data_IF_661454167272
#
_entry.id   IF_661454167272
#
_cell.length_a   1.000
_cell.length_b   1.000
_cell.length_c   1.000
_cell.angle_alpha   90.00
_cell.angle_beta   90.00
_cell.angle_gamma   90.00
#
_symmetry.space_group_name_H-M   'P 1'
#
loop_
_entity.id
_entity.type
_entity.pdbx_description
1 polymer ?
#
# COMPACT_ATOMS: atom_id res chain seq x y z
N UNK A 1 38.45 61.61 89.22
CA UNK A 1 39.06 61.83 87.73
C UNK A 1 37.66 61.05 87.32
N UNK A 2 37.34 61.42 85.53
CA UNK A 2 36.51 61.46 85.12
C UNK A 2 35.74 60.62 84.24
N UNK A 3 35.03 60.70 82.83
CA UNK A 3 34.57 61.64 82.13
C UNK A 3 33.50 60.76 81.37
N UNK A 4 32.39 61.69 81.63
CA UNK A 4 31.69 62.38 79.98
C UNK A 4 30.59 61.53 79.79
N UNK A 5 29.49 62.22 79.19
CA UNK A 5 28.80 63.10 78.55
C UNK A 5 28.45 63.07 76.91
N UNK A 6 27.44 63.47 76.80
CA UNK A 6 26.63 63.73 75.93
C UNK A 6 25.62 62.42 74.71
N UNK A 7 23.97 63.15 75.01
CA UNK A 7 23.19 63.18 73.85
C UNK A 7 23.55 62.64 72.26
N UNK A 8 22.39 62.48 71.91
CA UNK A 8 21.58 62.73 70.40
C UNK A 8 21.18 61.80 69.90
N UNK A 9 19.75 61.69 69.76
CA UNK A 9 19.01 61.14 68.30
C UNK A 9 19.71 61.33 67.40
N UNK A 10 19.10 60.83 65.96
CA UNK A 10 18.36 60.83 64.91
C UNK A 10 17.01 59.82 64.25
N UNK A 11 16.44 60.44 63.84
CA UNK A 11 15.62 60.10 62.40
C UNK A 11 15.96 60.09 61.23
N UNK A 12 15.29 58.80 60.94
CA UNK A 12 14.75 58.62 59.31
C UNK A 12 15.58 57.46 58.39
N UNK A 13 14.76 56.45 57.83
CA UNK A 13 14.68 56.47 56.45
C UNK A 13 13.75 55.33 56.15
N UNK A 14 12.75 55.42 54.57
CA UNK A 14 11.31 55.42 54.88
C UNK A 14 12.09 54.07 52.97
N UNK A 15 11.22 53.13 53.25
CA UNK A 15 11.08 52.39 51.88
C UNK A 15 9.56 51.72 52.24
N UNK A 16 9.27 52.25 50.72
CA UNK A 16 7.58 51.23 50.42
C UNK A 16 7.70 50.12 50.04
N UNK A 17 6.37 49.09 49.59
CA UNK A 17 6.89 48.28 48.78
C UNK A 17 4.88 47.56 49.13
N UNK A 18 3.67 48.17 47.92
CA UNK A 18 2.81 47.42 47.67
C UNK A 18 2.53 46.24 47.08
N UNK A 19 1.23 45.50 47.45
CA UNK A 19 0.73 44.54 46.52
C UNK A 19 -0.17 43.46 47.60
N UNK A 20 -1.45 43.33 47.14
CA UNK A 20 -2.00 42.54 46.26
C UNK A 20 -4.14 42.92 46.31
N UNK A 21 -4.26 43.25 45.18
CA UNK A 21 -6.14 43.14 44.94
C UNK A 21 -5.99 41.53 44.41
N UNK A 22 -7.10 40.89 45.62
CA UNK A 22 -7.90 39.55 44.88
C UNK A 22 -8.63 39.61 43.65
N UNK A 23 -8.57 39.14 42.86
CA UNK A 23 -9.34 39.18 42.04
C UNK A 23 -9.70 37.63 41.08
N UNK A 24 -11.06 37.47 41.60
CA UNK A 24 -11.59 36.31 41.21
C UNK A 24 -11.45 35.78 39.59
N UNK A 25 -11.61 34.44 39.41
CA UNK A 25 -11.66 34.47 38.18
C UNK A 25 -13.08 34.25 37.16
N UNK A 26 -12.65 34.70 36.26
CA UNK A 26 -13.52 34.88 35.29
C UNK A 26 -14.23 33.66 34.54
N UNK A 27 -15.59 33.06 35.13
CA UNK A 27 -15.84 31.65 34.26
C UNK A 27 -16.01 31.55 32.91
N UNK A 28 -15.33 31.20 32.19
CA UNK A 28 -15.50 30.86 30.79
C UNK A 28 -16.99 30.47 30.52
N UNK A 29 -17.71 31.03 29.63
CA UNK A 29 -19.03 30.63 29.82
C UNK A 29 -19.13 29.89 28.69
N UNK A 30 -19.03 28.22 28.38
CA UNK A 30 -19.39 27.48 27.94
C UNK A 30 -21.07 27.70 26.98
N UNK A 31 -20.83 28.31 25.85
CA UNK A 31 -22.38 28.96 25.15
C UNK A 31 -22.29 27.04 24.22
N UNK A 32 -23.37 27.16 24.91
CA UNK A 32 -23.89 25.45 24.31
C UNK A 32 -24.27 25.32 23.21
N UNK A 33 -23.73 24.83 21.91
CA UNK A 33 -24.13 24.77 20.79
C UNK A 33 -25.76 24.62 20.22
N UNK A 34 -26.70 25.70 19.48
CA UNK A 34 -27.39 26.18 19.32
C UNK A 34 -28.13 25.33 18.22
N UNK A 35 -26.82 24.52 17.23
CA UNK A 35 -27.67 23.47 16.27
C UNK A 35 -28.46 22.51 17.00
N UNK A 36 -29.90 22.65 16.73
CA UNK A 36 -30.78 21.63 16.59
C UNK A 36 -30.44 20.23 16.43
N UNK A 37 -29.96 19.18 17.82
CA UNK A 37 -29.39 17.65 17.82
C UNK A 37 -29.89 17.07 17.00
N UNK A 38 -31.24 16.91 16.51
CA UNK A 38 -31.92 16.84 15.06
C UNK A 38 -31.62 16.79 13.94
N UNK A 39 -30.77 17.92 13.82
CA UNK A 39 -30.12 18.16 12.01
C UNK A 39 -28.23 17.93 11.83
N UNK A 40 -28.09 16.90 12.64
CA UNK A 40 -26.95 16.45 12.47
C UNK A 40 -26.93 15.43 11.18
N UNK A 41 -27.41 15.79 10.04
CA UNK A 41 -26.96 15.03 8.71
C UNK A 41 -25.30 14.39 9.28
N UNK A 42 -25.65 13.43 9.61
CA UNK A 42 -23.80 12.77 9.75
C UNK A 42 -23.21 13.09 8.53
N UNK A 43 -22.35 14.11 8.29
CA UNK A 43 -21.10 13.89 7.04
C UNK A 43 -20.46 12.76 6.70
N UNK A 44 -21.33 12.24 5.35
CA UNK A 44 -20.52 10.90 4.41
C UNK A 44 -19.31 10.81 4.65
N UNK A 45 -18.79 9.99 5.17
CA UNK A 45 -16.78 9.74 5.48
C UNK A 45 -16.71 9.41 3.80
N UNK A 46 -15.58 9.38 3.37
CA UNK A 46 -14.67 9.44 2.36
C UNK A 46 -14.40 8.38 2.84
N UNK A 47 -14.01 6.96 1.21
CA UNK A 47 -13.62 5.74 1.05
C UNK A 47 -12.61 5.92 -0.17
N UNK A 48 -11.44 5.82 -0.05
CA UNK A 48 -10.84 5.58 -0.89
C UNK A 48 -10.36 4.46 -1.14
N UNK A 49 -10.91 3.45 -2.31
CA UNK A 49 -10.47 2.06 -2.21
C UNK A 49 -9.29 2.33 -3.59
N UNK A 50 -8.19 1.57 -3.15
CA UNK A 50 -7.10 1.32 -4.05
C UNK A 50 -6.71 -0.09 -4.34
N UNK A 51 -7.12 -0.23 -5.33
CA UNK A 51 -6.75 -2.11 -5.83
C UNK A 51 -5.83 -1.72 -6.85
N UNK A 52 -4.74 -2.69 -6.24
CA UNK A 52 -4.01 -3.30 -6.90
C UNK A 52 -3.99 -3.96 -8.14
N UNK A 53 -3.18 -3.35 -9.34
CA UNK A 53 -3.48 -3.97 -10.52
C UNK A 53 -1.73 -4.45 -11.07
N UNK A 54 -1.04 -4.25 -10.27
CA UNK A 54 0.67 -4.68 -10.48
C UNK A 54 0.73 -6.12 -11.24
N UNK A 55 1.72 -6.19 -11.78
CA UNK A 55 2.19 -7.71 -12.87
C UNK A 55 1.48 -9.15 -11.60
N UNK A 56 2.37 -9.15 -10.31
CA UNK A 56 2.14 -10.11 -9.70
C UNK A 56 0.81 -10.42 -9.00
N UNK A 57 -0.19 -9.66 -9.61
CA UNK A 57 -1.69 -9.50 -9.55
C UNK A 57 -2.45 -10.83 -10.08
N UNK A 58 -1.02 -10.96 -11.65
CA UNK A 58 -1.45 -12.39 -12.59
C UNK A 58 -0.80 -14.00 -11.49
N UNK A 59 -0.64 -13.72 -10.67
CA UNK A 59 -0.23 -14.84 -10.07
C UNK A 59 -1.82 -15.75 -9.58
N UNK A 60 -1.02 -17.21 -9.68
CA UNK A 60 -2.88 -18.19 -9.28
C UNK A 60 -2.60 -18.45 -7.89
N UNK A 61 -3.92 -18.48 -7.21
CA UNK A 61 -4.06 -18.52 -6.48
C UNK A 61 -4.48 -20.00 -5.86
N UNK A 62 -3.72 -20.66 -5.29
CA UNK A 62 -3.89 -22.33 -4.98
C UNK A 62 -5.53 -22.16 -3.93
N UNK A 63 -6.12 -22.79 -4.80
CA UNK A 63 -7.88 -22.95 -4.13
C UNK A 63 -8.64 -23.87 -4.97
N UNK A 64 -9.89 -24.48 -4.90
CA UNK A 64 -10.26 -25.39 -5.16
C UNK A 64 -10.63 -25.08 -6.98
N UNK A 65 -10.26 -26.14 -7.64
CA UNK A 65 -10.68 -27.61 -7.96
C UNK A 65 -9.53 -28.08 -7.12
N UNK A 66 -8.06 -27.55 -6.59
CA UNK A 66 -7.01 -28.60 -5.64
C UNK A 66 -7.30 -28.77 -4.57
N UNK A 67 -6.71 -30.48 -4.34
CA UNK A 67 -7.13 -30.57 -2.66
C UNK A 67 -5.50 -31.16 -2.14
N UNK A 68 -4.74 -30.88 -1.04
CA UNK A 68 -4.00 -30.96 -0.78
C UNK A 68 -3.50 -32.21 -0.15
N UNK A 69 -4.31 -32.58 0.12
CA UNK A 69 -4.63 -34.33 0.92
C UNK A 69 -4.70 -34.90 -0.63
N UNK A 70 -4.68 -34.77 -1.95
CA UNK A 70 -4.15 -35.65 -3.21
C UNK A 70 -2.96 -35.61 -3.29
N UNK A 71 -2.41 -37.07 -3.71
CA UNK A 71 -0.84 -37.02 -4.01
C UNK A 71 -1.25 -37.16 -5.58
N UNK A 72 -0.95 -36.61 -6.26
CA UNK A 72 -0.81 -36.11 -8.02
C UNK A 72 0.12 -36.86 -8.32
N UNK A 73 1.45 -36.96 -7.76
CA UNK A 73 2.35 -37.43 -8.80
C UNK A 73 3.15 -37.81 -7.06
N UNK A 74 3.04 -39.36 -6.63
CA UNK A 74 3.30 -39.55 -5.45
C UNK A 74 4.69 -39.91 -5.27
N UNK A 75 5.74 -40.05 -6.41
CA UNK A 75 7.11 -40.07 -6.16
C UNK A 75 7.31 -39.33 -7.61
N UNK A 76 8.14 -38.80 -7.72
CA UNK A 76 8.93 -37.82 -8.91
C UNK A 76 10.64 -38.54 -8.70
N UNK A 77 11.34 -39.26 -9.61
CA UNK A 77 11.96 -39.94 -9.61
C UNK A 77 13.36 -39.10 -9.79
N UNK A 78 14.52 -39.25 -9.98
CA UNK A 78 15.50 -38.37 -9.53
C UNK A 78 15.89 -37.73 -10.89
N UNK A 79 16.16 -38.44 -12.39
CA UNK A 79 16.26 -38.22 -13.77
C UNK A 79 14.97 -36.91 -14.16
N UNK A 80 13.62 -37.20 -13.88
CA UNK A 80 12.97 -36.50 -13.34
C UNK A 80 12.35 -35.40 -12.62
N UNK A 81 12.93 -35.67 -11.55
CA UNK A 81 13.15 -34.36 -10.59
C UNK A 81 13.43 -33.10 -11.15
N UNK A 82 12.38 -32.27 -10.61
CA UNK A 82 12.90 -30.47 -10.79
C UNK A 82 13.09 -30.38 -9.31
N UNK A 83 14.95 -29.94 -9.47
CA UNK A 83 15.31 -29.31 -8.05
C UNK A 83 14.33 -28.71 -7.44
N UNK A 84 14.40 -28.83 -5.77
CA UNK A 84 13.67 -27.77 -4.83
C UNK A 84 14.45 -26.27 -4.97
N UNK A 85 13.29 -25.26 -4.73
CA UNK A 85 13.87 -24.14 -5.34
C UNK A 85 14.01 -23.57 -6.74
N UNK A 86 13.91 -24.59 -7.72
CA UNK A 86 13.75 -24.21 -9.07
C UNK A 86 12.59 -23.39 -9.51
N UNK A 87 12.89 -22.78 -10.64
CA UNK A 87 11.83 -21.59 -10.74
C UNK A 87 11.40 -22.20 -12.42
N UNK A 88 9.99 -21.90 -12.89
CA UNK A 88 9.33 -22.97 -13.54
C UNK A 88 7.96 -21.86 -14.39
N UNK A 89 7.90 -21.96 -15.28
CA UNK A 89 6.79 -21.30 -15.86
C UNK A 89 5.97 -22.20 -17.11
N UNK A 90 4.71 -21.98 -17.21
CA UNK A 90 3.53 -22.49 -17.79
C UNK A 90 4.26 -22.03 -19.30
N UNK A 91 3.94 -22.88 -20.36
CA UNK A 91 4.02 -22.47 -21.41
C UNK A 91 3.05 -23.42 -22.24
N UNK A 92 2.24 -22.88 -23.77
CA UNK A 92 1.33 -23.80 -24.08
C UNK A 92 2.03 -23.86 -25.64
N UNK A 93 2.57 -24.96 -26.06
CA UNK A 93 2.96 -25.44 -27.59
C UNK A 93 2.07 -26.51 -28.01
N UNK A 94 0.65 -25.50 -28.44
CA UNK A 94 -0.69 -26.43 -28.99
C UNK A 94 -1.58 -27.60 -27.82
N UNK A 95 -2.11 -28.12 -28.58
CA UNK A 95 -3.38 -29.40 -28.38
C UNK A 95 -3.04 -29.95 -27.51
N UNK A 96 -1.81 -29.81 -26.74
CA UNK A 96 -0.92 -31.51 -25.87
C UNK A 96 -1.33 -30.88 -24.63
N UNK A 97 -1.43 -30.36 -24.11
CA UNK A 97 -1.86 -30.02 -22.79
C UNK A 97 -0.54 -29.11 -22.26
N UNK A 98 -0.40 -28.48 -21.44
CA UNK A 98 0.50 -27.43 -20.79
C UNK A 98 1.88 -28.06 -20.27
N UNK A 99 2.65 -27.28 -20.71
CA UNK A 99 3.80 -27.53 -20.53
C UNK A 99 5.11 -26.81 -19.95
N UNK A 100 5.93 -27.00 -19.12
CA UNK A 100 6.85 -26.93 -17.94
C UNK A 100 8.22 -26.45 -18.83
N UNK A 101 8.09 -24.99 -18.40
CA UNK A 101 9.68 -24.54 -19.02
C UNK A 101 10.73 -24.37 -17.78
N UNK A 102 11.45 -25.23 -18.20
CA UNK A 102 12.74 -25.02 -16.67
C UNK A 102 13.86 -24.99 -17.71
N UNK A 103 14.90 -24.16 -16.79
CA UNK A 103 16.25 -23.77 -17.52
C UNK A 103 17.24 -24.16 -16.01
N UNK A 104 16.93 -24.96 -15.69
CA UNK A 104 18.19 -25.17 -14.62
C UNK A 104 18.34 -23.80 -13.33
N UNK A 105 19.66 -23.17 -13.27
CA UNK A 105 19.91 -22.42 -12.68
C UNK A 105 19.46 -21.26 -13.14
N UNK A 106 19.42 -21.21 -14.70
CA UNK A 106 19.43 -19.98 -15.64
C UNK A 106 17.47 -19.71 -15.41
N UNK A 107 16.65 -18.06 -15.78
CA UNK A 107 15.36 -18.09 -15.57
C UNK A 107 14.92 -18.51 -16.71
N UNK A 108 13.84 -19.29 -16.41
CA UNK A 108 12.98 -20.06 -17.27
C UNK A 108 12.74 -18.63 -18.40
N UNK A 109 12.28 -17.57 -18.33
CA UNK A 109 12.11 -16.69 -19.75
C UNK A 109 13.65 -16.83 -20.74
N UNK A 110 14.69 -16.86 -20.22
CA UNK A 110 16.00 -17.17 -20.93
C UNK A 110 15.94 -18.28 -21.86
N UNK A 111 15.11 -19.46 -21.76
CA UNK A 111 15.19 -20.90 -22.51
C UNK A 111 14.29 -21.50 -23.06
N UNK A 112 14.19 -22.38 -24.11
CA UNK A 112 13.90 -22.84 -25.06
C UNK A 112 12.95 -24.09 -24.81
N UNK A 113 13.42 -24.60 -23.93
CA UNK A 113 13.60 -26.19 -23.02
C UNK A 113 12.05 -26.49 -22.93
N UNK A 114 11.35 -27.39 -23.13
CA UNK A 114 10.11 -27.82 -22.31
C UNK A 114 9.71 -29.00 -21.94
N UNK A 115 9.20 -29.05 -21.01
CA UNK A 115 8.78 -30.81 -20.76
C UNK A 115 7.19 -31.20 -20.36
N UNK A 116 7.23 -32.16 -20.55
CA UNK A 116 5.46 -32.89 -19.59
C UNK A 116 5.65 -33.01 -18.29
N UNK A 117 4.31 -32.34 -17.67
CA UNK A 117 4.68 -33.61 -16.39
C UNK A 117 4.51 -34.78 -16.52
N UNK A 118 5.38 -35.65 -15.85
CA UNK A 118 5.53 -36.74 -15.59
C UNK A 118 6.68 -37.66 -14.92
N UNK A 119 6.60 -38.91 -15.45
CA UNK A 119 7.49 -39.21 -14.69
C UNK A 119 8.67 -40.80 -15.94
N UNK A 120 8.10 -40.35 -16.92
CA UNK A 120 8.38 -41.17 -18.20
C UNK A 120 10.08 -40.65 -19.01
N UNK A 121 10.32 -40.91 -19.56
CA UNK A 121 11.39 -41.00 -20.34
C UNK A 121 10.91 -39.00 -21.14
N UNK A 122 11.74 -37.80 -20.93
CA UNK A 122 11.40 -36.47 -21.28
C UNK A 122 10.54 -35.70 -20.85
N UNK A 123 10.19 -36.37 -19.39
CA UNK A 123 9.02 -35.61 -18.59
C UNK A 123 9.61 -34.95 -17.27
N UNK A 124 8.97 -34.48 -16.84
CA UNK A 124 9.54 -33.53 -15.43
C UNK A 124 8.17 -33.58 -14.13
N UNK A 125 8.72 -33.75 -13.17
CA UNK A 125 7.84 -33.66 -12.12
C UNK A 125 8.88 -32.65 -10.58
N UNK A 126 7.36 -32.67 -9.47
CA UNK A 126 7.99 -31.76 -8.67
C UNK A 126 7.93 -32.88 -7.32
N UNK A 127 9.15 -32.47 -6.09
CA UNK A 127 9.09 -32.99 -5.63
C UNK A 127 7.63 -32.32 -4.43
N UNK A 128 6.71 -32.85 -4.07
CA UNK A 128 5.25 -32.75 -3.03
C UNK A 128 5.84 -31.94 -2.11
N UNK A 129 6.50 -32.34 -1.30
CA UNK A 129 6.90 -31.17 -0.20
C UNK A 129 8.18 -29.85 -0.57
N UNK A 130 8.43 -29.96 -1.28
CA UNK A 130 9.53 -29.02 -1.90
C UNK A 130 8.52 -27.71 -2.64
N UNK A 131 9.44 -26.59 -2.62
CA UNK A 131 8.64 -25.14 -2.79
C UNK A 131 9.40 -24.87 -4.07
N UNK A 132 8.56 -24.27 -5.10
CA UNK A 132 9.26 -23.64 -6.72
C UNK A 132 8.71 -22.32 -6.44
N UNK A 133 9.32 -21.39 -7.16
CA UNK A 133 8.86 -20.42 -7.83
C UNK A 133 8.10 -20.30 -9.12
N UNK A 134 6.81 -20.45 -9.26
CA UNK A 134 6.25 -20.19 -10.81
C UNK A 134 5.85 -19.01 -11.32
N UNK A 135 5.33 -19.16 -12.75
CA UNK A 135 4.06 -18.41 -13.27
C UNK A 135 3.70 -19.22 -13.72
N UNK A 136 2.05 -19.14 -13.55
CA UNK A 136 1.17 -20.15 -14.29
C UNK A 136 0.65 -19.37 -14.72
N UNK A 137 -0.16 -18.23 -15.21
CA UNK A 137 -0.82 -17.68 -16.41
C UNK A 137 -0.13 -17.01 -17.57
N UNK A 138 -0.63 -17.28 -18.68
CA UNK A 138 -0.16 -16.92 -19.84
C UNK A 138 -0.48 -16.14 -19.71
N UNK A 139 0.59 -14.99 -21.07
CA UNK A 139 0.04 -13.89 -21.18
C UNK A 139 0.19 -14.00 -23.18
N UNK A 140 -1.47 -13.90 -23.51
CA UNK A 140 -1.48 -14.46 -25.63
C UNK A 140 -2.08 -16.19 -25.02
N UNK A 141 -2.95 -16.12 -26.50
CA UNK A 141 -3.01 -17.50 -26.70
C UNK A 141 -2.58 -18.52 -27.27
N UNK A 142 -3.12 -19.70 -27.51
CA UNK A 142 -2.17 -20.97 -28.57
C UNK A 142 -1.25 -20.78 -29.33
N UNK A 143 -0.38 -21.12 -28.94
CA UNK A 143 1.00 -21.14 -30.45
C UNK A 143 2.13 -19.60 -30.04
N UNK A 144 1.79 -18.68 -29.05
CA UNK A 144 3.03 -17.55 -28.61
C UNK A 144 3.41 -18.71 -27.61
N UNK A 145 4.61 -18.60 -28.08
CA UNK A 145 6.15 -19.22 -27.27
C UNK A 145 6.52 -18.03 -26.50
N UNK A 146 6.17 -16.98 -26.66
CA UNK A 146 6.68 -15.56 -25.98
C UNK A 146 6.29 -15.91 -24.38
N UNK A 147 7.29 -16.44 -23.41
CA UNK A 147 6.77 -16.35 -22.29
C UNK A 147 6.94 -14.66 -21.75
N UNK A 148 6.20 -13.73 -21.21
CA UNK A 148 6.49 -12.73 -21.00
C UNK A 148 6.90 -12.89 -19.56
N UNK A 149 8.13 -11.89 -19.43
CA UNK A 149 8.40 -11.91 -18.08
C UNK A 149 8.27 -10.35 -17.43
N UNK A 150 6.85 -10.67 -17.77
CA UNK A 150 5.66 -9.28 -17.31
C UNK A 150 5.40 -9.30 -15.59
N UNK A 151 5.44 -10.33 -15.26
CA UNK A 151 5.35 -10.32 -13.50
C UNK A 151 6.49 -11.58 -12.82
N UNK A 152 6.51 -10.54 -11.70
CA UNK A 152 7.75 -11.68 -10.65
C UNK A 152 6.63 -13.10 -10.31
N UNK A 153 7.22 -14.26 -10.17
CA UNK A 153 7.07 -15.69 -9.65
C UNK A 153 6.35 -16.00 -8.69
N UNK A 154 5.62 -16.81 -8.07
CA UNK A 154 4.93 -16.74 -7.04
C UNK A 154 5.45 -17.79 -6.55
N UNK A 155 5.48 -18.36 -4.91
CA UNK A 155 6.04 -19.51 -4.70
C UNK A 155 4.70 -20.27 -4.39
N UNK A 156 5.00 -21.65 -4.94
CA UNK A 156 4.22 -23.21 -5.04
C UNK A 156 5.20 -23.87 -4.65
N UNK A 157 3.89 -24.88 -4.03
CA UNK A 157 3.97 -26.27 -3.25
C UNK A 157 4.40 -27.07 -4.68
N UNK A 158 5.28 -28.44 -4.38
CA UNK A 158 5.25 -29.03 -5.66
C UNK A 158 4.40 -30.41 -5.65
N UNK A 159 3.55 -30.29 -5.37
CA UNK A 159 1.95 -31.16 -4.99
C UNK A 159 0.94 -30.17 -5.73
N UNK A 160 1.42 -28.98 -5.34
CA UNK A 160 0.27 -27.97 -6.06
C UNK A 160 0.63 -27.94 -7.50
N UNK A 161 2.05 -27.72 -7.86
CA UNK A 161 2.45 -27.96 -9.59
C UNK A 161 2.19 -29.20 -10.07
N UNK A 162 2.80 -29.94 -9.71
CA UNK A 162 1.91 -31.85 -10.19
C UNK A 162 0.64 -31.76 -10.58
N UNK A 163 -0.37 -31.16 -9.38
CA UNK A 163 -1.58 -30.93 -9.96
C UNK A 163 -2.27 -30.29 -10.87
N UNK A 164 -1.45 -28.94 -11.09
CA UNK A 164 -1.67 -27.84 -12.07
C UNK A 164 -0.78 -28.28 -13.50
N UNK A 165 0.04 -28.94 -13.58
CA UNK A 165 0.42 -29.66 -14.52
C UNK A 165 0.18 -30.38 -15.76
N UNK A 166 -0.98 -31.14 -14.47
CA UNK A 166 -1.60 -32.67 -14.90
C UNK A 166 -2.58 -31.95 -15.77
N UNK A 167 -2.73 -32.77 -17.34
CA UNK A 167 -3.71 -32.77 -18.18
C UNK A 167 -4.65 -33.80 -17.89
N UNK A 168 -4.49 -34.39 -17.42
CA UNK A 168 -5.54 -35.79 -17.23
C UNK A 168 -6.53 -35.51 -16.10
N UNK A 169 -6.76 -34.11 -15.24
CA UNK A 169 -7.18 -34.05 -14.31
C UNK A 169 -8.53 -32.61 -14.65
N UNK A 170 -8.05 -31.87 -15.91
CA UNK A 170 -9.07 -30.83 -16.31
C UNK A 170 -10.26 -31.06 -16.87
N UNK A 171 -11.13 -30.43 -15.91
CA UNK A 171 -12.47 -30.46 -16.59
C UNK A 171 -12.81 -29.00 -16.28
N UNK A 172 -12.92 -27.94 -17.03
CA UNK A 172 -13.10 -28.43 -18.48
C UNK A 172 -11.70 -28.73 -19.18
N UNK A 173 -11.84 -29.25 -20.05
CA UNK A 173 -10.11 -29.29 -20.85
C UNK A 173 -9.17 -27.80 -20.66
N UNK A 174 -8.11 -28.32 -20.64
CA UNK A 174 -7.71 -27.16 -21.25
C UNK A 174 -7.80 -26.27 -22.28
N UNK A 175 -8.20 -25.10 -22.89
CA UNK A 175 -8.63 -24.76 -23.94
C UNK A 175 -7.39 -23.53 -24.41
N UNK A 176 -7.92 -22.85 -25.43
CA UNK A 176 -7.19 -21.43 -25.16
C UNK A 176 -6.90 -20.60 -24.19
N UNK A 177 -7.37 -21.36 -23.23
CA UNK A 177 -7.37 -20.30 -21.56
C UNK A 177 -6.03 -20.17 -21.01
N UNK A 178 -5.70 -18.74 -20.82
CA UNK A 178 -4.37 -18.65 -20.35
C UNK A 178 -3.65 -18.86 -19.13
N UNK A 179 -4.84 -19.97 -18.04
CA UNK A 179 -4.46 -20.79 -17.20
C UNK A 179 -5.10 -21.65 -16.83
N UNK A 180 -5.40 -22.55 -15.82
CA UNK A 180 -6.02 -24.08 -15.46
C UNK A 180 -7.24 -23.65 -15.24
N UNK A 181 -8.08 -24.32 -16.10
CA UNK A 181 -9.59 -24.10 -15.55
C UNK A 181 -10.07 -23.84 -14.20
N UNK A 182 -10.70 -23.42 -13.80
CA UNK A 182 -11.31 -23.80 -12.80
C UNK A 182 -10.30 -22.88 -11.29
N UNK A 183 -9.29 -22.10 -11.96
CA UNK A 183 -8.49 -21.65 -10.80
C UNK A 183 -8.45 -20.18 -11.36
N UNK A 184 -8.30 -19.47 -10.15
CA UNK A 184 -8.34 -17.58 -10.08
C UNK A 184 -6.31 -17.44 -9.94
N UNK A 185 -6.58 -15.98 -10.61
CA UNK A 185 -5.81 -15.47 -10.34
C UNK A 185 -5.71 -14.37 -9.34
N UNK A 186 -4.85 -13.74 -8.68
CA UNK A 186 -4.77 -12.66 -7.41
C UNK A 186 -5.65 -11.52 -7.62
N UNK A 187 -5.75 -11.17 -8.95
CA UNK A 187 -7.05 -10.10 -9.25
C UNK A 187 -7.86 -10.09 -9.48
N UNK A 188 -8.14 -11.45 -10.10
CA UNK A 188 -9.91 -11.89 -10.54
C UNK A 188 -10.67 -11.82 -8.64
N UNK A 189 -9.97 -12.43 -7.62
CA UNK A 189 -10.06 -12.56 -6.50
C UNK A 189 -10.34 -11.22 -5.48
N UNK A 190 -9.54 -10.32 -5.88
CA UNK A 190 -9.33 -8.84 -5.63
C UNK A 190 -10.47 -8.22 -6.57
N UNK A 191 -10.78 -8.31 -7.60
CA UNK A 191 -11.69 -7.81 -8.47
C UNK A 191 -13.66 -8.25 -7.60
N UNK A 192 -13.39 -9.44 -6.91
CA UNK A 192 -14.67 -10.32 -6.65
C UNK A 192 -14.81 -9.17 -5.29
N UNK A 193 -14.17 -9.50 -4.53
CA UNK A 193 -13.82 -9.27 -3.21
C UNK A 193 -14.23 -7.08 -2.95
N UNK A 194 -13.68 -6.65 -4.03
CA UNK A 194 -13.67 -5.27 -4.01
C UNK A 194 -15.15 -4.93 -4.46
N UNK A 195 -15.90 -5.63 -5.37
CA UNK A 195 -17.33 -5.40 -5.84
C UNK A 195 -18.00 -5.52 -4.87
N UNK A 196 -17.84 -6.54 -4.04
CA UNK A 196 -18.69 -6.98 -3.12
C UNK A 196 -18.40 -6.24 -1.74
N UNK A 197 -17.41 -5.71 -1.50
CA UNK A 197 -17.17 -4.30 -0.28
C UNK A 197 -18.28 -3.12 -1.73
N UNK A 198 -18.13 -2.75 -2.88
CA UNK A 198 -19.00 -1.75 -3.15
C UNK A 198 -20.38 -1.99 -3.12
N UNK A 199 -20.72 -3.40 -3.35
CA UNK A 199 -22.41 -2.93 -2.73
C UNK A 199 -22.45 -3.05 -1.52
N UNK A 200 -21.62 -3.52 -0.52
CA UNK A 200 -22.44 -2.92 0.98
C UNK A 200 -22.51 -1.91 1.18
N UNK A 201 -21.50 -0.85 0.43
CA UNK A 201 -21.49 0.75 0.91
C UNK A 201 -22.73 0.92 0.62
N UNK A 202 -23.38 2.13 1.71
CA UNK A 202 -24.06 3.16 1.74
C UNK A 202 -23.70 3.97 2.82
N UNK A 203 -24.64 5.40 2.12
CA UNK A 203 -24.23 6.62 3.66
C UNK A 203 -22.60 6.63 3.44
N UNK A 204 -21.78 6.64 2.48
CA UNK A 204 -20.64 7.72 2.07
C UNK A 204 -20.18 7.66 0.63
N UNK A 205 -19.15 8.02 0.96
CA UNK A 205 -18.46 9.03 -0.37
C UNK A 205 -17.63 8.03 -0.76
N UNK A 206 -17.14 7.37 -1.91
CA UNK A 206 -16.54 6.34 -2.92
C UNK A 206 -15.73 6.98 -3.84
N UNK A 207 -14.18 6.65 -3.89
CA UNK A 207 -13.64 6.68 -4.65
C UNK A 207 -12.66 5.29 -5.14
N UNK A 208 -11.95 5.55 -6.37
CA UNK A 208 -11.33 4.23 -6.81
C UNK A 208 -9.51 4.60 -7.25
N UNK A 209 -8.86 3.64 -6.83
CA UNK A 209 -7.20 4.32 -7.11
C UNK A 209 -6.80 2.53 -7.48
N UNK A 210 -5.76 3.16 -8.54
CA UNK A 210 -5.00 2.17 -9.09
C UNK A 210 -3.45 2.01 -9.18
N UNK A 211 -2.68 1.53 -9.19
CA UNK A 211 -1.29 1.81 -9.60
C UNK A 211 -1.04 2.27 -11.10
N UNK A 212 -0.57 3.48 -11.05
CA UNK A 212 0.18 3.85 -12.17
C UNK A 212 1.73 3.14 -12.66
N UNK A 213 1.70 2.16 -13.50
CA UNK A 213 2.75 1.49 -13.90
C UNK A 213 3.81 1.60 -12.73
N UNK A 214 5.47 2.48 -12.58
CA UNK A 214 5.99 2.27 -12.06
C UNK A 214 6.43 3.47 -11.35
N UNK A 215 4.94 4.83 -11.17
CA UNK A 215 5.34 5.92 -10.71
C UNK A 215 4.05 6.28 -9.88
N UNK A 216 3.66 5.81 -8.81
CA UNK A 216 2.71 6.16 -7.92
C UNK A 216 1.05 5.34 -8.44
N UNK A 217 0.36 6.22 -8.27
CA UNK A 217 -1.22 5.97 -8.07
C UNK A 217 -2.31 6.55 -9.21
N UNK A 218 -2.57 5.79 -9.76
CA UNK A 218 -4.10 6.80 -10.77
C UNK A 218 -5.20 6.63 -9.93
N UNK A 219 -5.93 7.83 -10.67
CA UNK A 219 -7.38 7.74 -10.05
C UNK A 219 -8.17 7.82 -11.19
N UNK A 220 -8.91 6.10 -11.01
CA UNK A 220 -9.45 5.71 -11.89
C UNK A 220 -11.19 6.23 -11.56
N UNK A 221 -11.88 7.01 -10.32
CA UNK A 221 -12.76 7.69 -9.91
C UNK A 221 -12.70 8.30 -8.57
N UNK A 222 -13.41 9.82 -8.94
CA UNK A 222 -12.96 10.83 -8.23
C UNK A 222 -13.72 10.17 -7.14
N UNK A 223 -13.60 10.66 -5.36
CA UNK A 223 -14.57 10.58 -4.76
C UNK A 223 -15.71 11.32 -4.79
N UNK A 224 -16.90 10.48 -4.97
CA UNK A 224 -18.33 11.14 -4.59
C UNK A 224 -19.41 10.10 -3.56
N UNK A 225 -20.41 10.86 -3.88
CA UNK A 225 -21.77 10.02 -2.95
C UNK A 225 -21.78 8.72 -3.81
N UNK A 226 -22.31 7.89 -2.78
CA UNK A 226 -22.49 6.61 -3.34
C UNK A 226 -24.17 6.15 -3.56
N UNK A 227 -24.28 6.60 -4.81
CA UNK A 227 -25.39 6.13 -5.26
C UNK A 227 -25.53 5.08 -6.17
N UNK A 228 -26.45 4.60 -6.95
CA UNK A 228 -26.91 3.03 -8.04
C UNK A 228 -25.70 3.42 -9.28
N UNK A 229 -25.33 4.71 -9.56
CA UNK A 229 -24.68 5.10 -10.72
C UNK A 229 -23.57 5.09 -10.80
N UNK A 230 -23.35 5.46 -9.34
CA UNK A 230 -21.53 5.47 -8.80
C UNK A 230 -21.22 3.96 -8.38
N UNK A 231 -21.74 3.25 -7.79
CA UNK A 231 -21.42 1.87 -7.88
C UNK A 231 -21.49 1.16 -9.40
N UNK A 232 -22.21 1.43 -10.07
CA UNK A 232 -22.09 0.56 -11.82
C UNK A 232 -20.76 1.36 -11.80
N UNK A 233 -20.27 2.84 -12.24
CA UNK A 233 -19.18 3.39 -12.66
C UNK A 233 -18.16 2.55 -11.84
N UNK A 234 -17.99 2.38 -10.87
CA UNK A 234 -16.94 1.78 -9.77
C UNK A 234 -16.64 0.06 -9.92
N UNK A 235 -17.77 -0.49 -10.29
CA UNK A 235 -17.70 -1.98 -10.37
C UNK A 235 -17.59 -1.84 -12.48
N UNK A 236 -17.68 -1.31 -13.08
CA UNK A 236 -17.26 -1.24 -14.74
C UNK A 236 -15.50 -0.94 -14.33
N UNK A 237 -15.28 -0.32 -14.28
CA UNK A 237 -13.63 0.41 -13.72
C UNK A 237 -12.78 -0.55 -13.56
N UNK A 238 -13.08 -1.38 -11.73
CA UNK A 238 -12.98 -2.75 -11.57
C UNK A 238 -12.83 -3.97 -11.86
N UNK A 239 -13.63 -4.20 -13.20
CA UNK A 239 -14.12 -5.06 -14.16
C UNK A 239 -13.05 -4.75 -14.97
N UNK A 240 -12.71 -4.06 -15.75
CA UNK A 240 -11.38 -3.41 -16.33
C UNK A 240 -10.03 -3.43 -16.40
N UNK A 241 -9.76 -3.41 -15.06
CA UNK A 241 -8.74 -3.88 -14.48
C UNK A 241 -7.93 -5.04 -15.06
N UNK A 242 -6.72 -4.41 -15.42
CA UNK A 242 -5.51 -5.91 -16.04
C UNK A 242 -4.17 -5.49 -14.96
N UNK A 243 -3.89 -6.92 -14.88
CA UNK A 243 -2.56 -6.90 -13.61
C UNK A 243 -1.73 -6.57 -14.72
N UNK A 244 -0.71 -5.59 -14.32
CA UNK A 244 0.75 -5.07 -15.40
C UNK A 244 1.34 -3.86 -14.34
N UNK A 245 2.40 -3.68 -14.39
CA UNK A 245 3.23 -2.63 -13.67
C UNK A 245 4.36 -3.29 -12.59
N UNK A 246 4.65 -2.53 -11.50
CA UNK A 246 5.13 -2.36 -10.74
C UNK A 246 3.65 -2.09 -9.30
N UNK A 247 4.49 -2.24 -8.27
CA UNK A 247 3.78 -2.22 -6.88
C UNK A 247 4.21 -0.78 -6.11
N UNK A 248 4.40 0.05 -6.80
CA UNK A 248 4.54 1.24 -5.82
C UNK A 248 3.59 1.77 -4.63
N UNK A 249 3.61 1.34 -3.62
CA UNK A 249 2.55 1.13 -2.85
C UNK A 249 2.57 2.44 -1.68
N UNK A 250 3.72 2.44 -1.31
CA UNK A 250 3.78 3.71 -0.47
C UNK A 250 3.86 5.15 -1.16
N UNK A 251 4.33 5.14 -2.58
CA UNK A 251 4.04 6.49 -3.31
C UNK A 251 2.92 6.50 -3.89
N UNK A 252 2.08 5.25 -3.85
CA UNK A 252 0.76 5.56 -4.57
C UNK A 252 -0.17 5.85 -3.34
N UNK A 253 0.36 5.59 -1.93
CA UNK A 253 -0.20 6.23 -0.49
C UNK A 253 -0.53 7.34 -0.51
N UNK A 254 0.95 8.28 -0.58
CA UNK A 254 1.16 9.57 -0.58
C UNK A 254 1.05 10.47 -2.07
N UNK A 255 0.61 9.73 -3.12
CA UNK A 255 -0.62 10.71 -4.22
C UNK A 255 -1.81 10.52 -3.86
N UNK A 256 -2.53 9.75 -2.63
CA UNK A 256 -4.00 9.11 -2.08
C UNK A 256 -4.19 10.41 -1.19
N UNK A 257 -2.88 10.75 -0.19
CA UNK A 257 -2.55 11.39 0.77
C UNK A 257 -2.68 13.34 0.20
N UNK A 258 -2.05 13.31 -0.46
CA UNK A 258 -1.99 14.51 -1.74
C UNK A 258 -3.13 14.68 -2.12
N UNK A 259 -4.03 14.17 -3.05
CA UNK A 259 -5.29 13.85 -3.46
C UNK A 259 -6.37 14.45 -2.14
N UNK A 260 -6.13 13.75 -1.40
CA UNK A 260 -7.06 14.11 0.11
C UNK A 260 -6.48 15.73 0.24
N UNK A 261 -5.31 16.26 0.32
CA UNK A 261 -4.78 17.43 0.69
C UNK A 261 -5.79 18.44 -0.46
N UNK A 262 -6.17 17.73 -1.49
CA UNK A 262 -6.58 18.80 -2.88
C UNK A 262 -7.50 19.99 -1.67
N UNK A 263 -7.51 21.13 -2.22
CA UNK A 263 -7.53 23.02 -1.81
C UNK A 263 -7.44 23.15 -0.78
N UNK A 264 -6.40 22.51 0.69
CA UNK A 264 -5.73 23.02 1.37
C UNK A 264 -4.79 24.50 1.20
N UNK A 265 -5.13 25.04 2.22
CA UNK A 265 -4.62 26.18 2.38
C UNK A 265 -3.53 26.36 3.48
N UNK A 266 -2.44 26.92 3.66
CA UNK A 266 -1.56 26.83 4.59
C UNK A 266 -0.45 25.33 4.57
N UNK A 267 0.02 25.44 6.02
CA UNK A 267 0.77 24.52 6.27
C UNK A 267 0.32 23.16 6.74
N UNK A 268 0.46 21.93 6.84
CA UNK A 268 0.49 20.72 7.48
C UNK A 268 1.17 20.59 8.34
N UNK A 269 0.41 20.32 9.79
CA UNK A 269 1.18 20.42 10.90
C UNK A 269 1.51 18.67 10.72
N UNK A 270 3.36 18.22 11.31
CA UNK A 270 3.70 17.01 11.03
C UNK A 270 3.92 16.74 12.67
N UNK A 271 3.62 15.40 12.95
CA UNK A 271 3.47 15.13 14.08
C UNK A 271 2.87 15.86 15.82
N UNK A 272 1.77 16.49 15.03
CA UNK A 272 1.20 17.24 15.98
C UNK A 272 0.97 16.65 17.48
N UNK A 273 1.54 17.44 18.26
CA UNK A 273 1.43 17.11 20.16
C UNK A 273 2.83 16.81 20.71
N UNK A 274 3.58 16.00 19.76
CA UNK A 274 4.75 15.37 19.83
C UNK A 274 6.13 16.55 19.96
N UNK A 275 8.03 15.89 20.56
CA UNK A 275 8.65 17.14 20.68
C UNK A 275 9.28 17.14 19.12
N UNK A 276 8.99 16.28 18.04
CA UNK A 276 9.55 16.87 16.62
C UNK A 276 8.19 17.11 16.05
N UNK A 277 7.61 17.72 16.56
CA UNK A 277 6.54 18.76 15.91
C UNK A 277 7.02 19.99 14.54
N UNK A 278 6.72 19.84 13.59
CA UNK A 278 6.66 20.48 12.55
C UNK A 278 6.04 21.13 11.62
N UNK A 279 6.14 22.25 10.87
CA UNK A 279 5.18 22.15 10.09
C UNK A 279 5.84 22.13 8.58
N UNK A 280 4.65 21.34 7.22
CA UNK A 280 5.60 21.27 6.06
C UNK A 280 4.40 22.36 5.01
N UNK A 281 4.90 23.23 3.93
CA UNK A 281 3.45 23.17 2.88
C UNK A 281 3.13 21.46 2.45
N UNK A 282 1.83 21.17 1.78
CA UNK A 282 1.39 20.38 0.89
C UNK A 282 2.36 19.88 0.31
N UNK A 283 2.92 20.84 -0.94
CA UNK A 283 3.86 20.29 -1.48
C UNK A 283 5.08 19.43 -1.48
N UNK A 284 5.34 20.65 -0.17
CA UNK A 284 6.96 20.04 0.43
C UNK A 284 6.32 18.46 1.00
N UNK A 285 5.67 18.58 1.69
CA UNK A 285 4.92 17.15 2.54
C UNK A 285 4.91 16.20 1.71
N UNK A 286 4.77 16.37 0.63
CA UNK A 286 4.06 15.32 -0.91
C UNK A 286 4.91 15.73 -1.94
N UNK A 287 6.39 15.29 -1.67
CA UNK A 287 7.24 16.03 -2.93
C UNK A 287 7.65 14.85 -3.50
N UNK A 288 7.44 14.19 -4.80
CA UNK A 288 7.91 13.26 -5.54
C UNK A 288 9.74 13.51 -6.02
N UNK A 289 10.85 12.91 -5.94
CA UNK A 289 11.83 12.96 -6.20
C UNK A 289 12.48 14.46 -5.23
N UNK A 290 12.66 15.35 -6.50
CA UNK A 290 13.64 16.18 -5.49
C UNK A 290 12.89 17.59 -6.10
N UNK A 291 11.72 18.10 -6.95
CA UNK A 291 10.98 18.89 -8.25
C UNK A 291 9.58 18.49 -8.24
N UNK A 292 9.25 17.46 -7.62
CA UNK A 292 7.45 17.15 -8.65
C UNK A 292 6.89 16.93 -7.49
N UNK A 293 5.69 17.01 -7.29
CA UNK A 293 4.44 16.70 -6.56
C UNK A 293 4.44 15.34 -6.56
N UNK A 294 3.88 14.49 -5.93
CA UNK A 294 2.94 13.00 -5.81
C UNK A 294 1.92 13.89 -5.92
N UNK A 295 0.89 13.09 -7.32
CA UNK A 295 -0.11 13.06 -8.02
C UNK A 295 -0.76 11.96 -8.44
N UNK A 296 -1.76 11.69 -7.99
CA UNK A 296 -3.14 10.86 -8.74
C UNK A 296 -3.14 11.16 -10.00
N UNK A 297 -2.23 10.66 -11.14
CA UNK A 297 -2.83 10.58 -12.55
C UNK A 297 -4.36 10.61 -12.66
N UNK A 298 -4.79 11.78 -13.34
CA UNK A 298 -6.40 11.67 -13.64
C UNK A 298 -7.35 10.92 -14.45
N UNK A 299 -7.30 9.71 -14.41
CA UNK A 299 -7.76 8.58 -15.43
C UNK A 299 -8.70 8.53 -15.71
N UNK A 300 -9.84 9.55 -14.38
CA UNK A 300 -11.35 9.07 -14.13
C UNK A 300 -12.24 9.74 -15.54
N UNK A 301 -11.68 10.79 -15.86
CA UNK A 301 -12.03 11.58 -17.02
C UNK A 301 -13.10 12.52 -16.18
N UNK A 302 -12.60 12.89 -15.13
CA UNK A 302 -14.04 13.98 -13.94
C UNK A 302 -12.92 14.92 -13.85
N UNK A 303 -13.03 16.59 -13.67
CA UNK A 303 -12.76 17.45 -12.89
C UNK A 303 -12.58 16.37 -11.39
N UNK A 304 -11.08 16.73 -11.20
CA UNK A 304 -11.45 16.94 -9.24
C UNK A 304 -11.58 17.92 -8.81
N UNK A 305 -12.05 17.80 -7.74
CA UNK A 305 -12.77 18.65 -6.89
C UNK A 305 -12.11 18.29 -5.22
N UNK A 306 -12.69 19.08 -4.34
CA UNK A 306 -11.93 19.07 -2.97
C UNK A 306 -12.71 17.68 -2.37
N UNK A 307 -12.27 16.52 -1.88
CA UNK A 307 -12.63 15.02 -1.67
C UNK A 307 -12.98 15.36 -0.10
N UNK A 308 -12.32 16.32 0.71
CA UNK A 308 -12.51 16.40 1.74
C UNK A 308 -13.91 17.92 1.89
N UNK A 309 -14.85 18.28 2.07
CA UNK A 309 -15.63 19.17 2.33
C UNK A 309 -15.96 19.87 3.63
N UNK A 310 -15.95 18.99 4.83
CA UNK A 310 -16.03 19.69 5.35
C UNK A 310 -15.09 19.12 6.89
N UNK A 311 -14.40 19.55 7.93
CA UNK A 311 -13.60 19.73 8.74
C UNK A 311 -13.77 18.23 9.87
N UNK A 312 -15.02 17.95 9.53
CA UNK A 312 -15.07 16.57 10.36
C UNK A 312 -15.36 15.54 9.66
N UNK A 313 -14.98 15.70 8.55
CA UNK A 313 -15.62 14.34 7.01
C UNK A 313 -14.57 13.45 7.70
N UNK A 314 -14.61 12.22 8.33
CA UNK A 314 -13.79 11.23 8.07
C UNK A 314 -13.25 10.85 6.51
N UNK A 315 -11.99 9.93 7.00
CA UNK A 315 -11.72 9.92 5.25
C UNK A 315 -10.61 8.33 5.46
N UNK A 316 -10.58 7.42 4.77
CA UNK A 316 -10.20 5.69 4.52
C UNK A 316 -9.89 5.73 3.49
N UNK A 317 -8.57 4.93 3.85
CA UNK A 317 -7.92 4.37 2.40
C UNK A 317 -7.61 3.04 2.32
N UNK A 318 -8.68 2.53 1.68
CA UNK A 318 -8.51 0.72 1.76
C UNK A 318 -7.78 0.27 0.54
N UNK A 319 -6.92 -0.35 0.61
CA UNK A 319 -5.68 -0.95 -0.35
C UNK A 319 -5.97 -2.31 0.08
N UNK A 320 -5.87 -2.95 -1.40
CA UNK A 320 -6.43 -4.15 -1.49
C UNK A 320 -5.05 -4.64 -2.62
N UNK A 321 -3.65 -5.37 -2.36
CA UNK A 321 -2.34 -5.34 -2.67
C UNK A 321 -1.90 -6.75 -2.19
N UNK A 322 -1.31 -7.41 -3.04
CA UNK A 322 -0.29 -8.90 -2.59
C UNK A 322 1.15 -7.99 -1.68
N UNK A 323 1.14 -7.16 -1.23
CA UNK A 323 1.75 -6.22 -0.20
C UNK A 323 3.67 -6.66 -0.20
N UNK A 324 4.17 -6.17 -1.86
CA UNK A 324 5.74 -6.78 -2.23
C UNK A 324 5.72 -5.72 -2.81
N UNK A 325 6.01 -4.63 -2.19
CA UNK A 325 6.84 -3.43 -3.21
C UNK A 325 7.69 -3.47 -3.60
N UNK A 326 7.35 -2.42 -5.07
CA UNK A 326 8.30 -3.03 -6.17
C UNK A 326 8.75 -1.39 -6.60
N UNK A 327 9.68 -0.88 -6.96
CA UNK A 327 9.83 0.31 -7.25
C UNK A 327 9.14 1.24 -6.66
N UNK A 328 9.10 1.69 -5.49
CA UNK A 328 8.25 2.12 -4.48
C UNK A 328 9.05 3.07 -3.64
N UNK A 329 9.85 4.20 -3.98
CA UNK A 329 10.91 4.50 -2.78
C UNK A 329 11.22 6.15 -3.23
N UNK A 330 10.39 6.77 -3.95
CA UNK A 330 10.30 8.17 -4.46
C UNK A 330 9.02 8.98 -3.21
N UNK A 331 9.57 8.89 -1.90
CA UNK A 331 8.64 9.26 -0.98
C UNK A 331 9.55 10.79 -0.91
N UNK A 332 8.88 11.48 -0.05
CA UNK A 332 9.15 12.90 0.57
C UNK A 332 10.16 12.57 1.94
N UNK A 333 11.14 13.30 2.40
CA UNK A 333 12.11 13.44 3.37
C UNK A 333 11.64 13.58 4.27
N UNK A 334 10.23 14.25 4.44
CA UNK A 334 9.29 14.54 5.83
C UNK A 334 8.04 13.17 5.99
N UNK A 335 8.10 12.04 5.11
CA UNK A 335 7.42 11.48 5.22
C UNK A 335 7.69 9.65 5.02
N UNK A 336 9.32 9.34 4.86
CA UNK A 336 10.27 8.32 4.69
C UNK A 336 10.72 7.51 5.83
N UNK A 337 10.57 8.34 7.16
CA UNK A 337 10.48 7.51 8.57
C UNK A 337 9.82 8.73 9.16
N UNK A 338 8.75 8.73 9.35
CA UNK A 338 7.58 9.73 10.48
C UNK A 338 7.70 8.86 11.72
N UNK A 339 7.26 7.24 11.57
CA UNK A 339 7.20 6.92 12.86
C UNK A 339 8.78 6.62 13.79
N UNK A 340 10.19 7.22 13.11
CA UNK A 340 11.55 7.01 13.62
C UNK A 340 11.77 5.84 14.07
N UNK A 341 11.43 4.74 13.45
CA UNK A 341 11.70 3.49 14.11
C UNK A 341 13.10 2.89 13.25
N UNK A 342 13.49 4.11 12.36
CA UNK A 342 14.93 3.91 11.60
C UNK A 342 15.84 4.45 12.74
N UNK A 343 15.46 5.49 12.88
CA UNK A 343 16.17 6.05 13.86
C UNK A 343 16.47 5.03 15.28
N UNK A 344 15.92 5.11 15.69
CA UNK A 344 15.48 3.90 17.03
C UNK A 344 16.24 2.48 16.50
N UNK A 345 16.26 2.15 15.47
CA UNK A 345 17.07 0.99 15.43
C UNK A 345 17.94 1.23 13.91
N UNK A 346 19.25 1.74 13.25
CA UNK A 346 19.76 2.11 12.50
C UNK A 346 20.47 0.79 12.22
N UNK A 347 20.77 -0.47 12.84
CA UNK A 347 21.15 -1.45 12.02
C UNK A 347 19.88 -2.39 11.45
N UNK A 348 18.45 -1.83 11.36
CA UNK A 348 17.54 -2.52 10.76
C UNK A 348 17.16 -1.87 9.89
N UNK A 349 17.33 -0.39 9.96
CA UNK A 349 17.28 0.43 8.57
C UNK A 349 17.87 1.83 8.29
N UNK A 350 17.82 2.29 7.03
CA UNK A 350 19.27 3.91 6.79
C UNK A 350 18.31 4.64 6.83
N UNK A 351 18.43 5.54 7.96
CA UNK A 351 17.87 7.15 7.88
C UNK A 351 18.11 7.64 7.60
N UNK A 352 19.23 7.80 6.07
CA UNK A 352 20.09 9.11 5.70
C UNK A 352 19.14 9.61 5.13
N UNK A 353 18.77 11.55 5.37
CA UNK A 353 18.12 12.02 4.92
C UNK A 353 18.21 12.30 3.42
N UNK A 354 17.54 12.59 2.62
CA UNK A 354 18.39 12.83 0.78
C UNK A 354 19.17 11.91 0.08
N UNK A 355 18.81 10.34 0.61
CA UNK A 355 19.78 9.49 -0.39
C UNK A 355 18.73 9.02 -1.64
N UNK A 356 18.61 10.11 -2.36
CA UNK A 356 18.34 9.75 -3.84
C UNK A 356 19.34 8.15 -4.73
N UNK A 357 19.74 8.56 -4.13
CA UNK A 357 21.21 7.16 -4.49
C UNK A 357 20.45 5.88 -3.93
N UNK A 358 19.94 5.48 -4.50
CA UNK A 358 18.89 4.22 -4.28
C UNK A 358 19.94 3.31 -5.20
N UNK A 359 20.17 1.97 -4.50
CA UNK A 359 20.88 0.86 -5.46
C UNK A 359 19.92 0.26 -5.96
N UNK A 360 20.66 0.56 -7.65
CA UNK A 360 19.25 -0.12 -8.93
C UNK A 360 19.26 -1.39 -8.76
N UNK A 361 19.58 -1.90 -7.47
CA UNK A 361 19.71 -3.79 -7.21
C UNK A 361 19.15 -4.10 -6.53
N UNK A 362 17.99 -5.52 -6.71
CA UNK A 362 17.20 -5.80 -5.06
C UNK A 362 18.82 -5.81 -4.03
N UNK A 363 18.60 -5.22 -2.61
CA UNK A 363 19.13 -5.78 -1.66
C UNK A 363 19.68 -7.45 -1.05
N UNK A 364 20.43 -8.25 -1.94
CA UNK A 364 20.51 -9.39 -1.13
C UNK A 364 20.85 -10.01 -0.62
N UNK A 365 22.24 -9.21 0.11
CA UNK A 365 23.11 -8.95 0.82
C UNK A 365 23.11 -7.74 2.06
N UNK A 366 23.31 -8.34 3.29
CA UNK A 366 23.87 -7.80 4.69
C UNK A 366 23.88 -6.41 4.71
N UNK A 367 24.02 -5.45 3.91
CA UNK A 367 24.28 -4.01 3.97
C UNK A 367 23.21 -3.29 4.08
N UNK A 368 22.37 -2.48 4.86
CA UNK A 368 21.14 -2.24 5.11
C UNK A 368 21.39 -1.06 4.25
N UNK A 369 20.94 -0.54 3.32
CA UNK A 369 20.88 0.83 2.47
C UNK A 369 19.55 1.17 2.17
N UNK A 370 18.79 2.70 2.59
CA UNK A 370 17.06 2.71 2.26
C UNK A 370 15.95 1.62 2.48
N UNK A 371 15.67 2.11 3.43
CA UNK A 371 14.18 1.82 3.69
C UNK A 371 13.49 0.00 3.91
N UNK A 372 14.54 -0.54 3.71
CA UNK A 372 14.15 -2.06 3.95
C UNK A 372 14.21 -2.63 5.71
N UNK A 373 13.56 -3.13 6.03
CA UNK A 373 13.56 -4.47 7.20
C UNK A 373 14.47 -5.21 7.39
N UNK A 374 14.99 -5.64 8.32
CA UNK A 374 15.83 -6.83 8.72
C UNK A 374 14.83 -8.37 8.45
N UNK A 375 14.97 -9.41 7.73
CA UNK A 375 14.16 -10.64 7.99
C UNK A 375 12.65 -10.56 6.77
N UNK A 376 12.85 -9.34 5.97
CA UNK A 376 11.85 -8.84 5.05
C UNK A 376 12.39 -8.95 3.92
N UNK A 377 11.54 -9.79 2.87
CA UNK A 377 12.37 -9.54 1.42
C UNK A 377 11.34 -8.69 0.57
N UNK A 378 12.38 -7.68 -0.35
CA UNK A 378 11.48 -6.72 -0.92
C UNK A 378 12.01 -7.25 -2.15
N UNK A 379 10.94 -6.68 -3.37
CA UNK A 379 11.17 -6.48 -4.98
C UNK A 379 12.15 -5.71 -5.25
N UNK A 380 12.85 -5.34 -6.48
CA UNK A 380 13.78 -4.77 -7.16
C UNK A 380 13.09 -3.86 -6.38
N UNK A 381 14.03 -2.07 -5.83
CA UNK A 381 13.65 -1.06 -5.52
C UNK A 381 12.52 -1.54 -4.63
N UNK A 382 11.99 -1.90 -3.46
CA UNK A 382 11.18 -1.53 -2.87
C UNK A 382 11.46 -1.31 -1.74
N UNK A 383 10.57 -0.97 -0.42
CA UNK A 383 10.82 -0.02 0.40
C UNK A 383 9.77 -0.61 1.84
N UNK A 384 10.11 0.05 2.85
CA UNK A 384 9.04 -0.33 4.24
C UNK A 384 8.36 0.94 4.34
N UNK A 385 8.62 1.81 3.52
CA UNK A 385 7.96 3.32 4.16
C UNK A 385 6.11 3.49 4.20
N UNK A 386 5.48 2.25 3.76
CA UNK A 386 4.12 2.37 3.67
C UNK A 386 3.45 2.77 5.14
N UNK A 387 4.17 2.27 6.35
CA UNK A 387 3.87 2.88 7.21
C UNK A 387 3.98 4.16 7.84
N UNK A 388 4.86 4.68 7.42
CA UNK A 388 5.42 6.09 7.46
C UNK A 388 4.42 6.67 7.18
N UNK A 389 4.13 7.16 5.96
CA UNK A 389 3.56 7.36 5.27
C UNK A 389 2.01 7.12 5.98
N UNK A 390 1.49 5.97 6.18
CA UNK A 390 0.07 6.06 6.53
C UNK A 390 0.47 6.45 8.05
N UNK A 391 1.30 6.16 8.79
CA UNK A 391 1.36 6.99 10.26
C UNK A 391 1.35 8.83 9.92
N UNK A 392 1.87 9.11 9.19
CA UNK A 392 1.87 10.79 8.40
C UNK A 392 0.41 11.20 8.25
N UNK A 393 -0.65 10.07 7.58
CA UNK A 393 -1.55 10.28 6.88
C UNK A 393 -2.85 10.27 7.86
N UNK A 394 -2.55 9.54 8.72
CA UNK A 394 -3.25 9.18 9.99
C UNK A 394 -2.66 10.46 11.00
N UNK A 395 -1.64 11.30 11.18
CA UNK A 395 -1.41 12.20 12.56
C UNK A 395 -2.01 13.71 11.54
N UNK A 396 -2.03 13.68 10.29
CA UNK A 396 -1.81 15.44 10.02
C UNK A 396 -3.38 15.45 9.07
N UNK A 397 -3.78 16.85 9.74
CA UNK A 397 -4.82 17.34 8.99
C UNK A 397 -4.27 17.63 7.72
N UNK A 398 -5.35 16.85 6.90
CA UNK A 398 -4.70 17.39 5.57
C UNK A 398 -6.09 18.50 5.01
N UNK A 399 -6.79 19.15 5.88
CA UNK A 399 -7.66 20.02 5.43
C UNK A 399 -7.52 21.12 6.65
N UNK A 400 -6.43 22.23 6.90
CA UNK A 400 -5.98 22.67 7.80
C UNK A 400 -6.78 24.14 7.84
N UNK A 401 -7.43 23.88 6.72
CA UNK A 401 -8.17 25.39 6.75
C UNK A 401 -9.87 25.23 6.35
N UNK A 402 -10.56 24.14 6.73
CA UNK A 402 -11.76 23.71 7.19
C UNK A 402 -11.82 23.88 8.73
N UNK A 403 -12.86 24.89 9.12
CA UNK A 403 -13.49 25.24 9.83
C UNK A 403 -14.73 24.63 10.67
N UNK A 404 -15.11 24.21 11.40
CA UNK A 404 -16.54 23.62 12.25
C UNK A 404 -17.28 24.74 12.42
N UNK A 405 -18.57 24.88 12.56
CA UNK A 405 -19.29 25.65 12.49
C UNK A 405 -19.31 26.73 13.63
N UNK A 406 -18.53 25.94 15.01
CA UNK A 406 -17.98 26.69 15.56
C UNK A 406 -16.43 27.58 15.57
N UNK A 407 -16.39 27.39 14.88
CA UNK A 407 -14.78 28.09 14.17
C UNK A 407 -13.61 27.09 14.64
N UNK A 408 -14.01 26.24 15.03
CA UNK A 408 -12.97 24.92 15.41
C UNK A 408 -12.58 24.15 14.58
N UNK A 409 -11.19 23.27 14.75
CA UNK A 409 -10.25 22.90 13.63
C UNK A 409 -10.51 21.33 14.55
N UNK A 410 -10.72 20.40 13.24
CA UNK A 410 -10.74 18.90 13.34
C UNK A 410 -10.25 18.43 12.34
N UNK A 411 -9.11 17.16 13.13
CA UNK A 411 -7.79 16.63 12.05
C UNK A 411 -8.81 15.87 11.45
N UNK A 412 -8.79 16.27 10.17
CA UNK A 412 -9.13 15.59 8.36
C UNK A 412 -7.91 14.83 8.36
N UNK A 413 -7.66 13.71 9.21
CA UNK A 413 -7.00 12.76 8.87
C UNK A 413 -7.33 11.52 8.39
N UNK A 414 -6.24 10.65 7.93
CA UNK A 414 -7.03 9.27 7.04
C UNK A 414 -6.45 8.26 7.77
N UNK A 415 -7.38 7.11 8.09
CA UNK A 415 -7.21 5.68 8.17
C UNK A 415 -7.31 5.04 6.90
N UNK A 416 -5.91 4.37 7.40
CA UNK A 416 -5.58 3.30 6.13
C UNK A 416 -5.99 1.85 6.52
N UNK A 417 -6.17 0.85 5.91
CA UNK A 417 -6.23 -0.43 5.94
C UNK A 417 -5.64 -1.24 5.14
N UNK A 418 -4.83 -2.34 5.13
CA UNK A 418 -3.98 -3.26 4.19
C UNK A 418 -4.49 -4.66 4.24
N UNK A 419 -5.92 -4.78 3.31
CA UNK A 419 -6.21 -6.78 2.99
C UNK A 419 -4.78 -7.28 1.97
N UNK A 420 -4.44 -8.05 2.73
CA UNK A 420 -3.71 -9.13 1.55
C UNK A 420 -4.10 -10.22 1.00
N UNK A 421 -3.72 -9.79 -0.04
CA UNK A 421 -4.25 -11.23 -1.47
C UNK A 421 -3.94 -12.76 -0.31
N UNK A 422 -4.29 -13.75 -0.86
CA UNK A 422 -3.37 -14.72 -0.08
C UNK A 422 -2.35 -15.14 -0.66
N UNK A 423 -0.82 -15.49 -0.23
CA UNK A 423 -0.15 -15.51 -0.97
C UNK A 423 0.00 -16.91 -1.93
#
# INVERSE_FOLDING_TARGET
>A
QPTGSLFSFPRAFAVGATLAALAYPAQAAVSPSQVPLFLTSAVKPNIMLMLDNSGSMSNIVPETPYNASTSYIPSCPGVNLIPAGGSVEIISIAIIGPKIRYCGASSPISCTTSYRLGTGSGEKCFNTTATYSARLNLNGGIGNTTVQGGYLDAEYTGNYLNWYFNASNTTPAWTIEQKKPGTQSRIEIAKTAAKSLVDSLGNVRLGLSTYNADNGGSLREIIGDVDAAKKTAVKTKIDALTASGSTPLAETLSDIGRYFATGATGSLTLHPGKPNQTTGSVATVFTQGSTSNHNLTNDSGQTIVNPIQYSCQKSFVVLMTDGRPQGDRDISASLRDYTGDCAASPSQCDATPNTTNLPSSPLTVTTFRNGTKVGRTYEPQGSDYLDDVAQGLFEMDLRPDLSDSSGGKTISSLTSSVSRTPQ
#
